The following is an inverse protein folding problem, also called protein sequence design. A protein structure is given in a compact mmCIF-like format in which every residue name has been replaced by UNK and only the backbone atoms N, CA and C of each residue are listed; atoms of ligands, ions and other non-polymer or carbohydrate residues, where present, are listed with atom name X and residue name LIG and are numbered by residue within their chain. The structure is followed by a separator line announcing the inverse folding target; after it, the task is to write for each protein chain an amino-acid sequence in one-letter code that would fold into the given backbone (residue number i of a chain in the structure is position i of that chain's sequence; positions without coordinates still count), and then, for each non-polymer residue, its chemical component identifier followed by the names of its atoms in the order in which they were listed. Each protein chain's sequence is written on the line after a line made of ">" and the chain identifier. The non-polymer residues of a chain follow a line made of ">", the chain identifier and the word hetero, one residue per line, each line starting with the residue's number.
data_IF_265919282450
#
_entry.id   IF_265919282450
#
_cell.length_a   1.000
_cell.length_b   1.000
_cell.length_c   1.000
_cell.angle_alpha   90.00
_cell.angle_beta   90.00
_cell.angle_gamma   90.00
#
_symmetry.space_group_name_H-M   'P 1'
#
loop_
_entity.id
_entity.type
_entity.pdbx_description
1 polymer ?
#
# COMPACT_ATOMS: atom_id res chain seq x y z
N UNK A 1 9.64 -8.75 6.71
CA UNK A 1 8.14 -8.00 5.97
C UNK A 1 8.39 -7.48 4.35
N UNK A 2 7.25 -7.89 3.85
CA UNK A 2 7.34 -7.28 2.63
C UNK A 2 6.37 -6.08 2.39
N UNK A 3 6.90 -5.47 1.40
CA UNK A 3 6.49 -3.75 1.65
C UNK A 3 5.75 -3.75 0.04
N UNK A 4 5.01 -2.82 -0.10
CA UNK A 4 4.04 -2.43 -1.20
C UNK A 4 3.85 -0.78 -1.40
N UNK A 5 4.16 -0.35 -2.37
CA UNK A 5 4.36 1.14 -2.20
C UNK A 5 2.81 1.64 -3.87
N UNK A 6 2.18 2.30 -3.00
CA UNK A 6 1.27 3.05 -4.45
C UNK A 6 1.43 4.33 -4.55
N UNK A 7 1.99 4.21 -5.70
CA UNK A 7 2.43 5.65 -6.16
C UNK A 7 1.31 6.18 -7.00
N UNK A 8 1.12 7.50 -7.04
CA UNK A 8 0.50 8.64 -8.06
C UNK A 8 0.84 10.32 -7.98
N UNK A 9 0.18 10.90 -8.70
CA UNK A 9 1.11 12.28 -8.94
C UNK A 9 0.87 13.04 -7.75
N UNK A 10 -0.13 12.91 -7.27
CA UNK A 10 -0.31 13.65 -5.55
C UNK A 10 -0.77 13.07 -4.66
N UNK A 11 -1.18 12.12 -4.45
CA UNK A 11 -0.98 11.12 -3.53
C UNK A 11 -2.99 11.62 -2.92
N UNK A 12 -3.64 12.01 -3.45
CA UNK A 12 -4.65 12.32 -2.86
C UNK A 12 -6.15 11.63 -3.21
N UNK A 13 -5.96 10.66 -4.37
CA UNK A 13 -6.82 9.63 -4.83
C UNK A 13 -6.33 8.70 -5.47
N UNK A 14 -6.00 8.35 -6.06
CA UNK A 14 -6.15 6.67 -6.83
C UNK A 14 -4.78 5.73 -5.73
N UNK A 15 -3.88 6.36 -5.20
CA UNK A 15 -2.83 5.50 -4.77
C UNK A 15 -3.26 5.29 -3.05
N UNK A 16 -4.30 6.31 -2.65
CA UNK A 16 -4.87 6.79 -1.15
C UNK A 16 -5.91 5.37 -1.42
N UNK A 17 -6.69 5.10 -2.12
CA UNK A 17 -7.62 4.18 -2.95
C UNK A 17 -6.82 2.79 -2.82
N UNK A 18 -6.46 2.43 -3.49
CA UNK A 18 -5.30 1.54 -3.67
C UNK A 18 -4.80 0.87 -2.42
N UNK A 19 -3.92 1.85 -1.38
CA UNK A 19 -4.16 2.10 0.18
C UNK A 19 -4.74 1.14 0.94
N UNK A 20 -6.28 1.88 0.69
CA UNK A 20 -7.14 1.53 2.09
C UNK A 20 -7.88 0.09 1.31
N UNK A 21 -7.93 -0.15 -0.40
CA UNK A 21 -8.60 -1.65 -0.50
C UNK A 21 -7.56 -3.03 -0.27
N UNK A 22 -6.15 -2.62 -0.09
CA UNK A 22 -4.98 -3.51 0.20
C UNK A 22 -5.37 -3.75 1.79
N UNK A 23 -4.95 -3.17 2.58
CA UNK A 23 -5.46 -3.14 4.09
C UNK A 23 -6.76 -3.48 4.26
N UNK A 24 -7.85 -3.01 3.71
CA UNK A 24 -9.00 -3.78 3.86
C UNK A 24 -8.64 -5.33 3.09
N UNK A 25 -8.04 -5.77 2.34
CA UNK A 25 -7.82 -6.78 1.75
C UNK A 25 -6.93 -7.99 2.72
N UNK A 26 -6.05 -7.21 3.52
CA UNK A 26 -5.14 -8.14 4.65
C UNK A 26 -6.20 -8.31 5.40
N UNK A 27 -7.02 -7.19 5.91
CA UNK A 27 -8.12 -7.46 7.39
C UNK A 27 -9.36 -8.49 6.97
N UNK A 28 -9.89 -8.78 5.72
CA UNK A 28 -10.69 -9.56 5.21
C UNK A 28 -10.07 -10.92 5.51
N UNK A 29 -8.67 -11.05 4.89
CA UNK A 29 -8.18 -12.39 4.71
C UNK A 29 -7.70 -13.36 6.16
N UNK A 30 -6.87 -12.23 7.17
CA UNK A 30 -6.70 -12.35 8.22
C UNK A 30 -8.03 -13.21 9.20
N UNK A 31 -9.00 -12.22 9.40
CA UNK A 31 -10.56 -12.63 9.97
C UNK A 31 -10.89 -13.52 9.26
N UNK A 32 -10.77 -13.99 8.09
CA UNK A 32 -11.48 -15.46 7.79
C UNK A 32 -10.88 -15.91 8.18
N UNK A 33 -9.42 -16.37 8.41
CA UNK A 33 -8.52 -17.21 9.11
C UNK A 33 -8.97 -17.37 10.14
N UNK A 34 -8.95 -17.01 10.96
CA UNK A 34 -9.24 -16.14 12.44
C UNK A 34 -10.52 -17.26 13.05
N UNK A 35 -11.40 -16.64 12.21
CA UNK A 35 -12.78 -17.32 12.30
C UNK A 35 -12.13 -19.13 12.27
N UNK A 36 -11.98 -19.30 10.82
CA UNK A 36 -12.02 -20.97 10.39
C UNK A 36 -10.73 -21.56 11.60
N UNK A 37 -9.80 -20.84 12.53
CA UNK A 37 -9.32 -21.81 13.53
C UNK A 37 -10.39 -22.17 15.14
N UNK A 38 -11.06 -20.32 14.81
CA UNK A 38 -12.16 -20.56 16.49
C UNK A 38 -13.12 -21.95 15.84
N UNK A 39 -13.60 -22.29 14.54
CA UNK A 39 -14.66 -23.17 14.15
C UNK A 39 -13.88 -24.58 14.43
N UNK A 40 -12.96 -24.65 13.64
CA UNK A 40 -12.30 -26.24 14.46
C UNK A 40 -11.78 -26.44 15.39
N UNK A 41 -11.65 -25.59 16.63
CA UNK A 41 -11.51 -25.49 17.50
C UNK A 41 -13.03 -26.04 18.44
N UNK A 42 -14.20 -25.96 18.10
CA UNK A 42 -15.33 -26.46 18.57
C UNK A 42 -15.54 -27.68 18.74
N UNK A 43 -14.90 -28.45 17.77
CA UNK A 43 -15.67 -29.72 17.25
C UNK A 43 -14.17 -30.75 17.81
N UNK A 44 -13.97 -30.35 18.85
CA UNK A 44 -13.02 -31.44 19.36
C UNK A 44 -13.48 -32.02 20.50
N UNK A 45 -14.37 -33.15 20.54
CA UNK A 45 -14.76 -33.75 21.99
C UNK A 45 -14.76 -34.93 21.44
N UNK A 46 -14.13 -35.55 20.58
CA UNK A 46 -13.32 -36.68 20.80
C UNK A 46 -11.97 -37.24 19.97
N UNK A 47 -11.17 -37.94 21.42
CA UNK A 47 -10.02 -37.20 21.82
C UNK A 47 -8.80 -38.14 21.26
N UNK A 48 -7.51 -37.64 20.99
CA UNK A 48 -6.30 -38.91 20.66
C UNK A 48 -5.71 -39.00 19.43
N UNK A 49 -6.42 -39.51 18.14
CA UNK A 49 -5.45 -39.26 17.04
C UNK A 49 -5.58 -38.09 16.37
N UNK A 50 -6.38 -36.62 16.24
CA UNK A 50 -6.82 -35.72 15.86
C UNK A 50 -6.32 -34.62 16.73
N UNK A 51 -5.39 -34.35 17.51
CA UNK A 51 -4.65 -33.80 18.47
C UNK A 51 -3.35 -33.01 17.72
N UNK A 52 -2.51 -34.35 17.20
CA UNK A 52 -1.40 -33.90 16.54
C UNK A 52 -1.58 -33.08 15.25
N UNK A 53 -2.57 -33.60 14.15
CA UNK A 53 -2.43 -33.27 13.14
C UNK A 53 -3.04 -31.09 13.07
N UNK A 54 -4.26 -31.65 14.28
CA UNK A 54 -4.98 -30.19 14.72
C UNK A 54 -4.09 -29.54 14.80
N UNK A 55 -3.04 -29.61 15.59
CA UNK A 55 -2.03 -28.86 16.05
C UNK A 55 -0.88 -28.02 14.72
N UNK A 56 -0.45 -28.93 13.90
CA UNK A 56 0.56 -28.87 13.01
C UNK A 56 -0.62 -28.13 11.78
N UNK A 57 -1.78 -28.19 11.58
CA UNK A 57 -2.60 -26.98 10.45
C UNK A 57 -3.00 -26.06 11.39
N UNK A 58 -3.06 -26.01 12.88
CA UNK A 58 -3.21 -24.34 13.60
C UNK A 58 -1.86 -23.74 13.73
N UNK A 59 -0.86 -24.08 13.45
CA UNK A 59 0.13 -24.03 13.57
C UNK A 59 0.40 -23.39 12.26
N UNK A 60 0.54 -23.76 10.93
CA UNK A 60 0.68 -23.29 9.75
C UNK A 60 -0.42 -21.99 9.24
N UNK A 61 -2.13 -22.10 9.95
CA UNK A 61 -2.48 -21.24 9.50
C UNK A 61 -2.41 -19.98 10.55
N UNK A 62 -1.40 -20.02 11.90
CA UNK A 62 -1.24 -18.95 12.30
C UNK A 62 -0.10 -18.07 11.90
N UNK A 63 1.33 -19.15 11.40
CA UNK A 63 2.30 -18.37 10.76
C UNK A 63 1.71 -17.94 9.24
N UNK A 64 0.84 -18.24 8.80
CA UNK A 64 -0.03 -17.51 7.42
C UNK A 64 -0.44 -16.50 8.00
N UNK A 65 -1.54 -16.20 8.88
CA UNK A 65 -1.84 -15.19 9.79
C UNK A 65 -0.57 -14.04 9.73
N UNK A 66 0.19 -14.65 10.53
CA UNK A 66 1.52 -14.01 10.96
C UNK A 66 2.09 -13.05 9.43
N UNK A 67 2.13 -13.99 8.72
CA UNK A 67 3.13 -13.47 7.46
C UNK A 67 1.72 -12.46 6.48
N UNK A 68 0.91 -12.08 6.63
CA UNK A 68 -0.02 -11.44 5.77
C UNK A 68 -0.02 -10.28 6.82
N UNK A 69 -0.06 -10.64 8.34
CA UNK A 69 0.48 -9.12 8.94
C UNK A 69 1.89 -8.73 8.82
N UNK A 70 2.69 -9.20 9.01
CA UNK A 70 4.18 -8.56 8.09
C UNK A 70 4.25 -8.03 6.46
N UNK A 71 2.99 -7.61 6.18
CA UNK A 71 2.67 -7.02 4.97
C UNK A 71 2.47 -5.89 4.67
N UNK A 72 3.76 -5.06 4.72
CA UNK A 72 3.50 -3.05 5.19
C UNK A 72 3.01 -2.79 3.61
N UNK A 73 2.21 -1.85 4.05
CA UNK A 73 1.08 -1.24 2.64
C UNK A 73 1.16 0.40 2.94
N UNK A 74 1.47 1.34 2.14
CA UNK A 74 1.61 2.51 1.96
C UNK A 74 1.40 2.97 0.81
N UNK A 75 1.43 4.50 0.16
CA UNK A 75 0.74 5.26 -0.34
C UNK A 75 1.90 6.54 -0.61
N UNK A 76 2.48 6.84 -1.81
CA UNK A 76 3.28 7.94 -1.70
C UNK A 76 2.55 9.47 -3.16
N UNK A 77 3.16 10.24 -3.37
CA UNK A 77 3.19 11.32 -4.29
C UNK A 77 4.38 11.32 -5.19
N UNK A 78 4.10 11.05 -6.01
CA UNK A 78 5.20 11.12 -7.60
C UNK A 78 6.01 12.69 -7.52
N UNK A 79 5.05 13.57 -7.14
CA UNK A 79 5.38 14.95 -7.27
C UNK A 79 4.88 15.68 -5.62
N UNK A 80 6.09 15.59 -4.73
CA UNK A 80 5.96 16.03 -3.44
C UNK A 80 5.56 17.60 -3.51
N UNK A 81 5.58 18.54 -4.68
CA UNK A 81 5.06 19.29 -4.46
C UNK A 81 3.54 19.60 -4.16
N UNK A 82 2.92 18.42 -5.25
CA UNK A 82 1.57 18.50 -5.09
C UNK A 82 0.91 17.86 -4.10
N UNK A 83 1.14 17.71 -2.93
CA UNK A 83 1.17 17.56 -1.67
C UNK A 83 0.87 18.45 -0.72
N UNK A 84 1.11 20.32 -1.26
CA UNK A 84 0.80 20.89 -0.33
C UNK A 84 -0.02 22.24 -0.71
N UNK A 85 -0.76 23.09 -0.50
CA UNK A 85 -1.43 23.84 -1.28
C UNK A 85 -1.05 25.39 -1.68
N UNK A 86 0.26 25.42 -1.35
CA UNK A 86 1.07 26.55 -2.16
C UNK A 86 1.85 26.40 -3.02
N UNK A 87 2.40 26.98 -4.60
CA UNK A 87 3.41 26.72 -5.13
C UNK A 87 4.68 27.12 -4.86
N UNK A 88 5.48 26.22 -5.19
CA UNK A 88 6.97 25.67 -4.33
C UNK A 88 7.86 26.70 -4.62
N UNK A 89 7.41 28.04 -4.57
CA UNK A 89 7.93 29.05 -4.84
C UNK A 89 8.39 29.96 -3.45
N UNK A 90 7.10 30.07 -2.53
CA UNK A 90 7.06 30.27 -1.21
C UNK A 90 7.87 29.54 0.38
N UNK A 91 7.03 28.12 0.04
CA UNK A 91 7.85 27.66 1.48
C UNK A 91 9.08 26.96 1.18
N UNK A 92 9.97 28.05 0.21
CA UNK A 92 11.76 27.59 0.66
C UNK A 92 12.21 28.46 1.63
N UNK A 93 11.53 29.82 1.74
CA UNK A 93 11.91 30.53 3.46
C UNK A 93 11.30 29.94 4.27
N UNK A 94 12.40 30.75 5.72
CA UNK A 94 12.12 30.39 7.19
C UNK A 94 10.56 30.63 8.04
N UNK A 95 9.41 30.22 7.12
CA UNK A 95 8.29 30.07 7.06
C UNK A 95 7.18 28.71 6.54
N UNK A 96 7.83 27.80 7.08
CA UNK A 96 7.38 26.04 6.64
C UNK A 96 6.20 25.77 7.32
N UNK A 97 5.76 27.15 8.40
CA UNK A 97 4.40 26.51 9.10
C UNK A 97 3.28 27.35 7.96
N UNK A 98 3.65 28.12 6.78
CA UNK A 98 2.10 28.56 6.06
C UNK A 98 2.15 27.33 5.02
N UNK A 99 2.40 26.31 5.13
CA UNK A 99 2.48 25.50 3.46
C UNK A 99 1.64 24.40 4.33
N UNK A 100 -0.25 24.71 4.16
CA UNK A 100 -1.38 23.82 4.51
C UNK A 100 -0.80 22.40 3.16
N UNK A 101 -0.99 20.91 4.03
CA UNK A 101 -0.95 19.83 3.44
C UNK A 101 -2.39 19.64 2.69
N UNK A 102 -2.73 18.91 1.75
CA UNK A 102 -4.08 19.02 1.14
C UNK A 102 -4.59 17.61 2.19
N UNK A 103 -5.92 17.59 1.72
CA UNK A 103 -6.36 15.98 2.47
C UNK A 103 -6.69 15.36 1.06
N UNK A 104 -6.74 13.84 1.42
CA UNK A 104 -7.61 13.15 0.53
C UNK A 104 -8.70 13.59 -0.07
N UNK A 105 -8.73 13.56 -1.58
CA UNK A 105 -9.92 14.06 -1.92
C UNK A 105 -11.42 13.38 -1.63
N UNK A 106 -12.37 14.45 -0.49
CA UNK A 106 -13.57 13.94 0.01
C UNK A 106 -14.64 12.86 -1.07
N UNK A 107 -14.40 13.27 -2.59
CA UNK A 107 -14.88 12.61 -3.40
C UNK A 107 -14.62 11.27 -3.62
N UNK A 108 -13.41 11.01 -3.29
CA UNK A 108 -12.53 9.22 -2.97
C UNK A 108 -12.81 8.77 -1.70
N UNK A 109 -12.97 10.15 -0.64
CA UNK A 109 -13.32 9.38 0.71
C UNK A 109 -14.87 8.97 0.80
N UNK A 110 -15.86 9.54 0.01
CA UNK A 110 -17.50 9.39 -0.49
C UNK A 110 -17.12 7.98 -1.04
N UNK A 111 -16.26 8.05 -2.03
CA UNK A 111 -16.51 6.66 -3.08
C UNK A 111 -16.18 5.58 -2.39
N UNK A 112 -14.77 5.48 -1.28
CA UNK A 112 -14.56 4.34 -0.81
C UNK A 112 -15.53 3.73 0.31
N UNK A 113 -15.77 4.85 0.90
CA UNK A 113 -17.00 4.68 1.87
C UNK A 113 -18.18 4.13 1.51
N UNK A 114 -18.63 3.99 0.57
CA UNK A 114 -19.70 3.07 -0.03
C UNK A 114 -19.78 1.68 -0.45
N UNK A 115 -18.46 1.33 -0.43
CA UNK A 115 -17.47 -0.05 -0.09
C UNK A 115 -17.48 -0.61 0.94
N UNK A 116 -17.87 0.43 2.15
CA UNK A 116 -17.10 0.03 3.77
C UNK A 116 -15.70 0.61 3.85
N UNK A 117 -14.63 1.04 2.82
CA UNK A 117 -13.49 1.33 3.43
C UNK A 117 -13.71 2.27 3.81
N UNK A 118 -13.23 2.95 5.04
CA UNK A 118 -12.69 4.09 5.15
C UNK A 118 -11.21 5.06 5.33
N UNK A 119 -10.84 6.09 4.08
CA UNK A 119 -9.65 6.74 3.91
C UNK A 119 -10.10 8.14 4.63
N UNK A 120 -10.45 8.12 5.16
CA UNK A 120 -10.73 9.53 6.02
C UNK A 120 -9.33 10.30 6.69
N UNK A 121 -9.35 9.45 7.65
CA UNK A 121 -7.80 10.11 8.31
C UNK A 121 -6.62 9.72 6.98
N UNK A 122 -6.92 9.18 6.13
CA UNK A 122 -5.64 9.00 4.99
C UNK A 122 -4.86 10.29 4.94
N UNK A 123 -3.95 10.69 4.78
CA UNK A 123 -3.17 11.83 4.38
C UNK A 123 -1.77 11.33 3.41
N UNK A 124 -1.78 12.77 2.02
CA UNK A 124 -0.88 12.45 0.89
C UNK A 124 0.20 12.74 1.77
N UNK A 125 1.27 12.40 1.18
CA UNK A 125 2.68 11.61 1.66
C UNK A 125 3.87 12.17 0.76
N UNK A 126 4.41 12.76 1.10
CA UNK A 126 5.81 12.77 -0.43
C UNK A 126 6.52 11.67 0.07
N UNK A 127 7.69 11.23 -0.55
CA UNK A 127 8.66 10.55 -1.17
C UNK A 127 9.13 10.46 0.15
N UNK A 128 9.96 11.71 0.33
CA UNK A 128 11.24 12.24 1.32
C UNK A 128 10.72 11.88 2.34
N UNK A 129 9.24 11.86 2.67
CA UNK A 129 8.58 11.07 3.79
C UNK A 129 8.36 9.46 3.99
N UNK A 130 8.37 9.01 3.03
CA UNK A 130 8.13 7.73 3.49
C UNK A 130 9.09 7.04 3.06
N UNK A 131 11.04 7.42 2.91
CA UNK A 131 11.60 6.66 2.13
C UNK A 131 12.31 6.28 4.19
N UNK A 132 12.22 7.12 4.82
CA UNK A 132 13.03 6.93 6.27
C UNK A 132 12.27 5.74 7.00
N UNK A 133 10.75 5.36 6.70
CA UNK A 133 9.92 4.47 7.15
C UNK A 133 10.36 3.23 6.40
N UNK A 134 10.28 3.34 4.99
CA UNK A 134 10.52 2.08 4.33
C UNK A 134 11.69 1.41 4.46
N UNK A 135 13.04 1.98 4.97
CA UNK A 135 14.90 1.61 5.02
C UNK A 135 14.25 1.26 6.53
N UNK A 136 13.60 2.19 7.34
CA UNK A 136 13.42 1.77 8.80
C UNK A 136 12.74 0.04 8.65
N UNK A 137 11.70 -0.22 7.51
CA UNK A 137 10.88 -1.81 7.55
C UNK A 137 11.90 -2.62 6.97
N UNK A 138 12.81 -2.40 5.98
CA UNK A 138 12.80 -3.58 5.42
C UNK A 138 14.77 -3.33 5.72
N UNK A 139 15.51 -2.99 6.84
CA UNK A 139 17.06 -3.36 7.66
C UNK A 139 16.41 -4.09 7.86
N UNK A 140 17.28 -5.57 7.61
CA UNK A 140 17.48 -6.54 8.77
C UNK A 140 17.86 -6.48 9.71
N UNK A 141 17.99 -7.15 10.76
CA UNK A 141 17.86 -6.71 12.39
C UNK A 141 19.64 -7.57 12.79
N UNK A 142 19.97 -7.62 11.44
CA UNK A 142 21.59 -8.32 11.83
C UNK A 142 22.49 -6.81 10.84
N UNK A 143 23.48 -6.43 11.65
CA UNK A 143 24.31 -5.32 10.88
C UNK A 143 25.43 -6.25 10.34
N UNK A 144 25.02 -6.56 8.84
CA UNK A 144 26.02 -6.84 7.81
C UNK A 144 25.66 -7.17 6.35
N UNK A 145 25.64 -5.53 6.10
CA UNK A 145 25.82 -5.84 4.60
C UNK A 145 25.77 -4.16 3.90
N UNK A 146 26.80 -3.48 3.77
CA UNK A 146 27.32 -2.54 3.23
C UNK A 146 28.09 -2.82 2.46
N UNK A 147 27.23 -2.84 0.78
CA UNK A 147 28.50 -2.80 -0.06
C UNK A 147 28.89 -2.04 -0.75
N UNK A 148 30.57 -1.70 -0.25
CA UNK A 148 30.80 -0.47 -0.69
C UNK A 148 31.23 -0.61 -2.43
N UNK A 149 30.11 -0.17 -3.29
CA UNK A 149 30.63 -0.37 -4.26
C UNK A 149 31.55 1.59 -5.23
N UNK A 150 32.32 1.16 -5.84
CA UNK A 150 32.97 2.97 -5.95
C UNK A 150 31.90 4.27 -6.49
N UNK A 151 32.17 5.45 -5.47
CA UNK A 151 31.74 6.88 -6.00
C UNK A 151 30.42 6.83 -6.43
N UNK A 152 29.37 5.85 -5.85
CA UNK A 152 27.78 6.59 -5.45
C UNK A 152 27.44 4.87 -4.62
N UNK A 153 26.81 5.54 -3.52
CA UNK A 153 26.16 4.49 -2.60
C UNK A 153 24.82 4.26 -3.55
N UNK A 154 24.71 3.16 -4.03
CA UNK A 154 23.52 2.56 -4.73
C UNK A 154 22.18 2.11 -3.44
N UNK A 155 21.05 2.85 -3.39
CA UNK A 155 20.25 3.02 -2.38
C UNK A 155 19.82 1.37 -2.69
N UNK A 156 19.29 1.35 -0.73
CA UNK A 156 18.88 0.49 0.00
C UNK A 156 17.58 -0.12 -0.41
N UNK A 157 17.52 -1.22 -1.45
CA UNK A 157 15.98 -1.82 -1.96
C UNK A 157 15.29 -2.21 -0.77
N UNK A 158 14.79 -0.91 -0.58
CA UNK A 158 13.44 -1.02 0.46
C UNK A 158 11.92 -1.23 0.21
N UNK A 159 11.88 -1.59 -1.28
CA UNK A 159 10.25 -1.38 -1.51
C UNK A 159 10.79 -2.76 -2.12
N UNK A 160 9.69 -4.03 -1.75
CA UNK A 160 9.29 -5.18 -2.47
C UNK A 160 8.72 -5.10 -3.91
N UNK A 161 7.56 -3.61 -3.69
CA UNK A 161 6.54 -4.27 -4.75
C UNK A 161 5.94 -2.24 -4.96
N UNK A 162 6.05 -1.73 -6.10
CA UNK A 162 6.08 -0.28 -6.23
C UNK A 162 5.19 -0.24 -7.22
N UNK A 163 3.67 -0.09 -7.24
CA UNK A 163 2.76 0.11 -8.22
C UNK A 163 2.40 2.00 -8.66
N UNK A 164 2.63 2.22 -9.43
CA UNK A 164 2.56 2.96 -10.78
C UNK A 164 1.22 2.92 -10.89
N UNK A 165 -0.04 4.06 -10.67
CA UNK A 165 -1.63 4.48 -10.85
C UNK A 165 -1.45 5.79 -11.67
N UNK A 166 -0.17 5.96 -12.72
CA UNK A 166 -0.42 7.35 -13.49
C UNK A 166 0.99 7.31 -14.22
N UNK A 167 0.45 7.49 -15.47
CA UNK A 167 1.90 8.01 -17.22
C UNK A 167 2.09 9.63 -16.35
N UNK A 168 3.10 8.88 -15.40
CA UNK A 168 4.20 10.18 -15.02
C UNK A 168 5.15 10.05 -15.63
N UNK A 169 5.94 11.23 -16.13
CA UNK A 169 7.66 11.15 -16.63
C UNK A 169 8.65 10.03 -15.71
N UNK A 170 9.59 9.55 -16.39
CA UNK A 170 10.29 8.15 -15.67
C UNK A 170 11.05 9.24 -14.50
N UNK A 171 11.47 10.81 -14.41
CA UNK A 171 12.26 11.20 -14.11
C UNK A 171 11.04 11.63 -12.56
N UNK A 172 9.86 11.22 -12.59
CA UNK A 172 8.73 11.75 -11.10
C UNK A 172 9.16 10.24 -10.58
N UNK A 173 9.69 9.12 -11.25
CA UNK A 173 9.63 7.62 -10.64
C UNK A 173 10.72 7.24 -9.83
N UNK A 174 12.04 7.66 -10.87
CA UNK A 174 13.25 7.56 -10.83
C UNK A 174 13.42 7.40 -8.99
N UNK A 175 13.53 7.61 -7.99
CA UNK A 175 13.79 7.65 -6.77
C UNK A 175 13.03 6.68 -6.15
N UNK A 176 11.54 6.02 -6.49
CA UNK A 176 11.19 4.86 -5.83
C UNK A 176 11.46 4.12 -7.11
N UNK A 177 11.28 4.05 -7.92
CA UNK A 177 11.94 2.76 -8.99
C UNK A 177 13.18 2.28 -8.69
N UNK A 178 14.17 2.79 -8.56
CA UNK A 178 15.13 2.70 -8.35
C UNK A 178 15.71 2.11 -6.33
N UNK A 179 14.81 2.12 -5.48
CA UNK A 179 14.82 1.56 -4.74
C UNK A 179 13.74 0.12 -4.12
N UNK A 180 13.32 0.14 -5.82
CA UNK A 180 12.21 -1.12 -5.24
C UNK A 180 12.77 -2.29 -6.10
N UNK A 181 11.86 -3.24 -6.01
CA UNK A 181 12.84 -4.90 -6.46
C UNK A 181 11.76 -4.72 -7.78
N UNK A 182 10.25 -4.70 -7.49
CA UNK A 182 9.51 -4.84 -8.81
C UNK A 182 8.56 -3.61 -8.67
N UNK A 183 8.66 -3.20 -9.96
CA UNK A 183 7.38 -1.99 -10.41
C UNK A 183 6.70 -2.21 -11.34
N UNK A 184 5.15 -1.88 -11.44
CA UNK A 184 4.40 -2.42 -12.25
C UNK A 184 3.82 -0.85 -12.37
N UNK A 185 3.02 -0.71 -13.37
CA UNK A 185 2.60 0.49 -14.09
C UNK A 185 1.05 -0.07 -14.05
N UNK A 186 -0.15 0.69 -13.75
CA UNK A 186 -1.76 0.44 -14.03
C UNK A 186 -1.84 1.84 -14.07
N UNK A 187 -2.58 1.95 -15.96
CA UNK A 187 -3.33 2.64 -16.81
C UNK A 187 -4.64 2.76 -16.07
N UNK A 188 -4.73 3.34 -15.25
CA UNK A 188 -5.97 4.09 -14.63
C UNK A 188 -6.13 5.13 -14.54
N UNK A 189 -7.21 6.43 -15.09
CA UNK A 189 -7.57 7.49 -15.28
C UNK A 189 -7.70 7.68 -14.29
N UNK A 190 -7.36 9.46 -14.29
CA UNK A 190 -7.47 10.20 -12.82
C UNK A 190 -8.96 10.30 -12.95
N UNK A 191 -9.90 10.23 -11.46
CA UNK A 191 -11.41 10.25 -11.55
C UNK A 191 -11.89 11.37 -11.66
N UNK A 192 -11.01 12.30 -11.40
CA UNK A 192 -10.94 14.13 -11.96
C UNK A 192 -11.29 14.16 -12.93
N UNK A 193 -10.52 13.74 -13.95
CA UNK A 193 -10.61 13.45 -15.19
C UNK A 193 -11.60 13.56 -16.17
N UNK A 194 -12.11 11.83 -15.49
CA UNK A 194 -13.52 11.54 -16.04
C UNK A 194 -14.78 12.13 -15.29
N UNK A 195 -14.49 12.78 -14.32
CA UNK A 195 -15.90 13.59 -13.53
C UNK A 195 -15.82 14.78 -14.33
N UNK A 196 -14.78 15.69 -14.92
CA UNK A 196 -15.04 16.70 -15.46
C UNK A 196 -15.55 16.87 -17.17
N UNK A 197 -15.24 15.11 -17.72
CA UNK A 197 -15.93 14.95 -18.39
C UNK A 197 -17.17 14.47 -18.94
N UNK A 198 -17.62 14.91 -18.10
CA UNK A 198 -19.70 14.02 -17.80
C UNK A 198 -19.64 12.93 -17.00
N UNK A 199 -18.98 12.04 -16.48
CA UNK A 199 -18.74 11.07 -15.39
C UNK A 199 -19.34 11.55 -14.33
N UNK A 200 -19.11 12.57 -13.63
CA UNK A 200 -19.72 13.50 -12.68
C UNK A 200 -19.20 12.73 -11.39
N UNK A 201 -20.07 12.35 -10.12
CA UNK A 201 -19.20 11.73 -9.52
C UNK A 201 -19.20 10.01 -9.18
N UNK A 202 -19.62 9.98 -10.08
CA UNK A 202 -19.73 8.36 -10.33
C UNK A 202 -18.64 7.91 -10.82
N UNK A 203 -17.41 8.68 -11.54
CA UNK A 203 -16.11 8.40 -11.97
C UNK A 203 -15.24 7.93 -10.91
N UNK A 204 -15.30 8.57 -9.78
CA UNK A 204 -14.86 8.28 -8.58
C UNK A 204 -14.70 6.65 -8.00
N UNK A 205 -16.15 6.45 -7.90
CA UNK A 205 -16.66 5.34 -7.82
C UNK A 205 -15.97 3.63 -8.74
N UNK A 206 -16.40 4.32 -9.70
CA UNK A 206 -15.59 3.27 -10.69
C UNK A 206 -14.36 3.09 -10.61
N UNK A 207 -13.10 4.42 -10.71
CA UNK A 207 -12.12 3.92 -10.53
C UNK A 207 -12.05 3.11 -9.30
N UNK A 208 -12.93 3.48 -8.49
CA UNK A 208 -12.28 2.79 -7.00
C UNK A 208 -12.26 1.43 -7.02
N UNK A 209 -13.69 1.07 -7.64
CA UNK A 209 -13.42 -0.63 -8.04
C UNK A 209 -12.78 -1.23 -9.15
N UNK A 210 -11.95 -0.25 -10.13
CA UNK A 210 -10.66 -0.89 -10.41
C UNK A 210 -9.26 -1.11 -10.11
N UNK A 211 -9.41 0.06 -9.35
CA UNK A 211 -8.52 -0.06 -8.17
C UNK A 211 -8.31 -1.67 -7.32
N UNK A 212 -9.94 -2.04 -7.02
CA UNK A 212 -10.43 -2.81 -6.02
C UNK A 212 -9.56 -3.92 -6.71
N UNK A 213 -10.33 -4.34 -8.13
CA UNK A 213 -9.91 -5.67 -8.47
C UNK A 213 -8.59 -5.76 -8.60
N UNK A 214 -8.06 -4.87 -9.60
CA UNK A 214 -6.40 -4.74 -9.43
C UNK A 214 -5.39 -5.08 -8.45
N UNK A 215 -6.04 -4.73 -7.31
CA UNK A 215 -5.42 -5.02 -5.85
C UNK A 215 -5.44 -6.74 -5.25
N UNK A 216 -7.03 -6.53 -5.86
CA UNK A 216 -7.19 -8.15 -5.16
C UNK A 216 -6.34 -9.17 -6.03
N UNK A 217 -5.87 -8.55 -7.76
CA UNK A 217 -5.30 -9.63 -8.37
C UNK A 217 -3.30 -9.80 -7.76
N UNK A 218 -3.44 -8.29 -7.38
CA UNK A 218 -2.01 -8.64 -6.73
C UNK A 218 -1.69 -8.83 -5.34
N UNK A 219 -2.87 -9.23 -4.38
CA UNK A 219 -2.54 -9.36 -2.89
C UNK A 219 -2.97 -10.86 -3.42
N UNK A 220 -3.98 -11.54 -4.17
CA UNK A 220 -3.77 -12.92 -4.37
C UNK A 220 -2.37 -13.60 -4.88
N UNK A 221 -2.43 -12.76 -5.79
CA UNK A 221 -0.38 -13.15 -6.36
C UNK A 221 0.63 -13.10 -5.17
N UNK A 222 0.59 -12.43 -4.53
CA UNK A 222 1.05 -12.33 -2.82
C UNK A 222 0.89 -13.76 -2.27
N UNK A 223 -0.29 -13.62 -1.81
CA UNK A 223 -0.64 -14.92 -1.58
C UNK A 223 -0.45 -16.38 -1.38
N UNK A 224 0.04 -16.29 -2.95
CA UNK A 224 0.36 -17.65 -3.42
C UNK A 224 1.72 -17.63 -3.02
N UNK A 225 2.68 -16.68 -3.14
CA UNK A 225 3.66 -16.53 -2.98
C UNK A 225 4.15 -17.08 -1.42
N UNK A 226 3.50 -16.70 -0.49
CA UNK A 226 3.45 -16.85 1.10
C UNK A 226 3.01 -17.91 1.22
N UNK A 227 2.45 -18.36 0.47
CA UNK A 227 2.07 -20.06 0.44
C UNK A 227 2.78 -21.52 0.23
N UNK A 228 3.51 -20.70 -0.73
CA UNK A 228 4.35 -21.86 -1.20
C UNK A 228 5.93 -22.20 -0.48
#
# INVERSE_FOLDING_TARGET
>A
MITIVFACKSNSCRSQMAEGWAHQWIIDEVERHKTAIEDCHYIDEKKDVIDSYNNHLTHRVKDYVSSLENIAVTSVALDSSAVFDAPSSMCASTLASKCQRKQVKSKAVEAMAKDGVDISLFRPKTIDESIPFLENIAKPKSTEEMVIEGNGKSPIKSVDKLIVLCSCGEEMKYELTRRSISVEEWSIDAPTAASKAGEGDKAYQRVSLEIKEKVNILMRSLKLSLMS
#
